data_IF_613708078345
#
_entry.id   IF_613708078345
#
_cell.length_a   1.000
_cell.length_b   1.000
_cell.length_c   1.000
_cell.angle_alpha   90.00
_cell.angle_beta   90.00
_cell.angle_gamma   90.00
#
_symmetry.space_group_name_H-M   'P 1'
#
loop_
_entity.id
_entity.type
_entity.pdbx_description
1 polymer ?
#
# COMPACT_ATOMS: atom_id res chain seq x y z
N UNK A 1 -67.83 -9.93 38.53
CA UNK A 1 -67.78 -10.74 36.97
C UNK A 1 -66.73 -9.63 36.63
N UNK A 2 -65.79 -10.24 36.08
CA UNK A 2 -64.89 -10.61 35.14
C UNK A 2 -65.33 -9.53 33.98
N UNK A 3 -64.26 -9.07 33.14
CA UNK A 3 -62.72 -10.20 33.36
C UNK A 3 -62.30 -8.96 32.64
N UNK A 4 -60.61 -9.41 32.65
CA UNK A 4 -59.56 -8.45 31.83
C UNK A 4 -59.06 -8.86 30.52
N UNK A 5 -58.18 -8.57 29.54
CA UNK A 5 -57.15 -9.00 29.16
C UNK A 5 -56.25 -8.12 28.94
N UNK A 6 -55.12 -8.81 28.53
CA UNK A 6 -53.92 -8.06 28.55
C UNK A 6 -52.82 -8.68 27.02
N UNK A 7 -52.42 -8.25 26.12
CA UNK A 7 -51.21 -8.31 25.63
C UNK A 7 -51.13 -8.60 24.15
N UNK A 8 -50.52 -7.97 23.24
CA UNK A 8 -49.38 -8.88 22.99
C UNK A 8 -48.21 -8.29 21.65
N UNK A 9 -46.77 -8.60 22.20
CA UNK A 9 -45.83 -7.95 21.83
C UNK A 9 -45.24 -8.83 21.19
N UNK A 10 -43.94 -8.55 20.11
CA UNK A 10 -43.23 -9.35 19.55
C UNK A 10 -43.48 -10.27 18.46
N UNK A 11 -42.62 -10.44 17.62
CA UNK A 11 -41.63 -11.18 16.70
C UNK A 11 -41.71 -11.32 15.07
N UNK A 12 -41.00 -10.33 14.53
CA UNK A 12 -39.50 -11.05 14.12
C UNK A 12 -39.41 -11.71 12.98
N UNK A 13 -37.96 -11.08 12.19
CA UNK A 13 -37.37 -11.90 11.57
C UNK A 13 -37.65 -12.56 9.94
N UNK A 14 -37.16 -11.85 8.69
CA UNK A 14 -36.72 -12.48 7.92
C UNK A 14 -36.67 -13.40 6.96
N UNK A 15 -37.10 -13.14 5.65
CA UNK A 15 -36.05 -13.87 4.41
C UNK A 15 -36.38 -13.00 3.18
N UNK A 16 -34.74 -12.95 2.84
CA UNK A 16 -34.33 -13.58 1.50
C UNK A 16 -35.12 -13.55 -0.05
N UNK A 17 -34.75 -12.61 -0.99
CA UNK A 17 -33.46 -12.88 -1.92
C UNK A 17 -33.84 -14.07 -3.13
N UNK A 18 -33.43 -13.91 -4.22
CA UNK A 18 -33.61 -14.81 -5.11
C UNK A 18 -35.35 -15.37 -5.90
N UNK A 19 -35.28 -14.88 -7.15
CA UNK A 19 -34.73 -14.84 -8.24
C UNK A 19 -36.14 -15.16 -9.35
N UNK A 20 -36.10 -15.10 -10.95
CA UNK A 20 -35.30 -14.83 -12.33
C UNK A 20 -35.90 -14.43 -13.14
N UNK A 21 -34.78 -13.49 -13.98
CA UNK A 21 -35.22 -14.03 -15.40
C UNK A 21 -36.31 -12.81 -16.18
N UNK A 22 -35.55 -12.03 -17.14
CA UNK A 22 -35.99 -12.33 -18.10
C UNK A 22 -35.46 -11.56 -19.20
N UNK A 23 -34.12 -11.95 -20.29
CA UNK A 23 -33.78 -11.37 -21.36
C UNK A 23 -33.10 -12.39 -22.29
N UNK A 24 -32.96 -13.66 -23.09
CA UNK A 24 -32.48 -14.66 -23.45
C UNK A 24 -32.55 -14.53 -25.08
N UNK A 25 -31.61 -14.14 -25.52
CA UNK A 25 -31.08 -14.01 -26.89
C UNK A 25 -30.64 -15.63 -27.14
N UNK A 26 -30.74 -16.30 -28.83
CA UNK A 26 -29.95 -17.43 -28.63
C UNK A 26 -29.29 -17.10 -29.97
N UNK A 27 -27.82 -17.01 -30.01
CA UNK A 27 -27.14 -17.26 -31.77
C UNK A 27 -25.85 -18.16 -30.95
N UNK A 28 -25.90 -18.75 -32.62
CA UNK A 28 -25.59 -20.13 -32.75
C UNK A 28 -23.99 -20.11 -32.60
N UNK A 29 -23.31 -21.56 -32.36
CA UNK A 29 -22.23 -22.04 -32.08
C UNK A 29 -20.97 -21.82 -33.12
N UNK A 30 -19.60 -21.81 -32.88
CA UNK A 30 -18.74 -22.65 -33.63
C UNK A 30 -17.75 -23.11 -33.12
N UNK A 31 -16.91 -24.03 -33.53
CA UNK A 31 -16.31 -25.06 -33.20
C UNK A 31 -14.20 -24.43 -32.82
N UNK A 32 -14.12 -25.60 -32.09
CA UNK A 32 -12.70 -26.26 -31.82
C UNK A 32 -11.01 -25.06 -31.92
N UNK A 33 -10.06 -25.30 -30.59
CA UNK A 33 -8.97 -26.21 -30.96
C UNK A 33 -8.46 -25.95 -29.80
N UNK A 34 -7.50 -27.03 -29.29
CA UNK A 34 -7.03 -27.26 -27.99
C UNK A 34 -6.11 -27.43 -28.02
N UNK A 35 -5.53 -26.80 -26.59
CA UNK A 35 -3.73 -26.56 -26.55
C UNK A 35 -3.42 -27.14 -25.01
N UNK A 36 -2.45 -28.24 -24.65
CA UNK A 36 -2.88 -28.63 -23.01
C UNK A 36 -1.92 -27.99 -22.73
N UNK A 37 -2.22 -27.28 -22.06
CA UNK A 37 -0.83 -26.73 -21.03
C UNK A 37 -1.01 -27.52 -19.63
N UNK A 38 0.23 -28.15 -19.98
CA UNK A 38 0.70 -28.83 -17.96
C UNK A 38 0.89 -27.70 -17.19
N UNK A 39 0.22 -28.47 -15.92
CA UNK A 39 0.49 -27.59 -14.37
C UNK A 39 1.67 -28.55 -14.04
N UNK A 40 2.57 -26.80 -14.27
CA UNK A 40 3.81 -26.78 -13.52
C UNK A 40 3.27 -26.60 -12.01
N UNK A 41 4.47 -27.22 -11.25
CA UNK A 41 3.71 -27.44 -9.83
C UNK A 41 4.75 -25.95 -9.13
N UNK A 42 3.83 -24.84 -8.58
CA UNK A 42 4.71 -23.58 -8.18
C UNK A 42 5.28 -23.87 -6.85
N UNK A 43 6.71 -24.48 -6.91
CA UNK A 43 7.80 -24.08 -5.92
C UNK A 43 8.07 -23.01 -5.16
N UNK A 44 7.69 -22.96 -4.12
CA UNK A 44 7.99 -21.44 -2.89
C UNK A 44 9.28 -21.00 -3.67
N UNK A 45 9.15 -19.85 -4.48
CA UNK A 45 10.03 -18.85 -4.31
C UNK A 45 11.03 -18.41 -3.25
N UNK A 46 12.37 -18.90 -2.41
CA UNK A 46 13.06 -18.79 -1.78
C UNK A 46 13.91 -17.87 -2.90
N UNK A 47 13.61 -16.83 -3.58
CA UNK A 47 14.50 -16.26 -4.23
C UNK A 47 15.05 -14.30 -4.16
N UNK A 48 13.67 -14.16 -3.78
CA UNK A 48 13.42 -12.52 -3.94
C UNK A 48 14.00 -11.82 -2.76
N UNK A 49 15.21 -11.75 -1.99
CA UNK A 49 15.64 -11.28 -0.80
C UNK A 49 17.16 -10.75 -0.84
N UNK A 50 17.83 -11.24 -1.93
CA UNK A 50 18.98 -10.63 -2.60
C UNK A 50 19.32 -10.26 -3.66
N UNK A 51 18.82 -9.83 -4.33
CA UNK A 51 19.49 -9.53 -6.02
C UNK A 51 19.64 -7.81 -5.80
N UNK A 52 21.10 -7.78 -5.04
CA UNK A 52 21.86 -6.69 -5.61
C UNK A 52 22.80 -6.62 -6.92
N UNK A 53 21.84 -6.15 -7.94
CA UNK A 53 22.26 -6.63 -9.52
C UNK A 53 23.77 -6.36 -9.73
N UNK A 54 24.37 -7.38 -9.70
CA UNK A 54 26.15 -7.52 -10.41
C UNK A 54 26.18 -6.57 -11.39
N UNK A 55 27.31 -5.82 -11.20
CA UNK A 55 28.18 -5.13 -12.31
C UNK A 55 28.80 -6.17 -12.90
N UNK A 56 28.75 -6.13 -13.99
CA UNK A 56 29.81 -6.80 -15.37
C UNK A 56 31.26 -6.37 -15.29
N UNK A 57 32.34 -7.18 -15.63
CA UNK A 57 33.39 -6.41 -16.15
C UNK A 57 33.07 -6.13 -17.60
N UNK A 58 33.97 -5.21 -17.78
CA UNK A 58 34.00 -4.02 -19.01
C UNK A 58 34.81 -2.81 -18.46
N UNK A 59 35.08 -2.15 -20.07
CA UNK A 59 36.26 -1.20 -20.24
C UNK A 59 36.11 -0.16 -18.97
N UNK A 60 34.38 0.15 -18.73
CA UNK A 60 34.60 1.30 -17.40
C UNK A 60 34.24 0.42 -15.90
N UNK A 61 34.39 -0.76 -16.10
CA UNK A 61 34.42 -1.33 -14.56
C UNK A 61 35.28 -2.58 -14.38
N UNK A 62 36.23 -1.96 -14.83
CA UNK A 62 38.06 -3.67 -14.36
C UNK A 62 36.95 -3.87 -13.08
N UNK A 63 37.28 -5.60 -13.40
CA UNK A 63 37.59 -6.42 -12.47
C UNK A 63 38.87 -6.06 -11.71
N UNK A 64 38.30 -7.22 -10.40
CA UNK A 64 40.17 -6.83 -9.46
C UNK A 64 41.20 -7.97 -9.91
N UNK A 65 40.77 -9.07 -10.85
CA UNK A 65 42.03 -9.21 -11.81
C UNK A 65 42.75 -8.70 -12.97
N UNK A 66 42.13 -7.63 -13.32
CA UNK A 66 42.43 -6.34 -14.01
C UNK A 66 41.56 -6.90 -15.52
N UNK A 67 41.11 -8.14 -15.55
CA UNK A 67 40.25 -8.20 -16.59
C UNK A 67 39.13 -7.04 -17.33
N UNK A 68 39.80 -6.91 -18.37
CA UNK A 68 38.63 -5.88 -18.92
C UNK A 68 37.42 -6.64 -20.02
N UNK A 69 37.90 -7.84 -20.29
CA UNK A 69 36.65 -7.87 -21.03
C UNK A 69 35.45 -8.57 -20.56
N UNK A 70 34.23 -7.93 -21.75
CA UNK A 70 33.37 -7.56 -21.11
C UNK A 70 32.18 -8.84 -20.89
N UNK A 71 31.40 -9.00 -19.69
CA UNK A 71 30.66 -9.72 -18.97
C UNK A 71 31.10 -11.07 -18.13
N UNK A 72 32.85 -11.43 -18.69
CA UNK A 72 32.90 -12.42 -17.81
C UNK A 72 33.18 -12.75 -16.11
N UNK A 73 33.66 -11.12 -15.55
CA UNK A 73 33.75 -11.75 -14.23
C UNK A 73 32.37 -10.44 -13.90
N UNK A 74 31.65 -10.77 -12.58
CA UNK A 74 30.66 -10.23 -11.86
C UNK A 74 31.01 -9.39 -10.39
N UNK A 75 30.31 -8.41 -9.94
CA UNK A 75 30.89 -8.17 -8.92
C UNK A 75 30.04 -6.92 -8.24
N UNK A 76 29.43 -6.94 -6.73
CA UNK A 76 28.93 -5.62 -6.33
C UNK A 76 29.84 -5.90 -4.76
N UNK A 77 29.27 -4.91 -3.86
CA UNK A 77 30.50 -4.06 -2.63
C UNK A 77 30.01 -5.86 -1.73
N UNK A 78 29.73 -6.56 -2.00
CA UNK A 78 29.50 -7.45 -1.08
C UNK A 78 30.10 -9.26 -1.60
N UNK A 79 30.39 -9.33 -3.11
CA UNK A 79 30.60 -10.13 -3.76
C UNK A 79 31.26 -9.99 -4.84
N UNK A 80 31.98 -10.57 -5.33
CA UNK A 80 32.86 -10.98 -6.38
C UNK A 80 32.82 -12.61 -7.06
N UNK A 81 32.35 -12.53 -8.14
CA UNK A 81 32.98 -13.49 -9.32
C UNK A 81 33.80 -13.31 -10.02
N UNK A 82 35.10 -13.57 -9.58
CA UNK A 82 35.63 -13.63 -10.21
C UNK A 82 36.28 -15.19 -11.70
N UNK A 83 35.86 -14.71 -12.99
CA UNK A 83 35.98 -16.10 -14.06
C UNK A 83 37.70 -16.27 -14.37
N UNK A 84 38.09 -17.88 -14.08
CA UNK A 84 39.33 -17.96 -13.97
C UNK A 84 40.48 -17.10 -13.19
N UNK A 85 40.19 -17.15 -12.10
CA UNK A 85 40.55 -15.82 -11.18
C UNK A 85 41.98 -16.44 -10.72
N UNK A 86 43.38 -15.53 -11.11
CA UNK A 86 44.28 -15.20 -10.89
C UNK A 86 44.63 -14.67 -9.43
N UNK A 87 44.02 -14.02 -8.93
CA UNK A 87 43.92 -13.92 -7.64
C UNK A 87 44.28 -14.69 -6.52
N UNK A 88 45.55 -14.50 -5.65
CA UNK A 88 45.43 -15.18 -4.19
C UNK A 88 44.45 -15.07 -3.19
N UNK A 89 44.43 -15.96 -2.03
CA UNK A 89 43.21 -16.70 -1.45
C UNK A 89 42.73 -14.99 -0.66
N UNK A 90 43.82 -14.04 -0.53
CA UNK A 90 43.27 -12.87 0.00
C UNK A 90 44.33 -11.82 -1.08
N UNK A 91 43.46 -10.69 -1.01
CA UNK A 91 43.90 -9.27 -1.85
C UNK A 91 43.27 -8.37 -1.45
N UNK A 92 43.32 -6.92 -1.70
CA UNK A 92 42.88 -5.58 -1.51
C UNK A 92 42.75 -5.07 -2.71
N UNK A 93 41.12 -4.63 -2.56
CA UNK A 93 40.98 -4.19 -3.95
C UNK A 93 39.72 -3.28 -2.90
N UNK A 94 39.59 -2.09 -3.90
CA UNK A 94 38.67 -1.00 -3.66
C UNK A 94 38.77 -0.81 -1.79
N UNK A 95 39.92 -0.58 -1.57
CA UNK A 95 40.06 -0.09 0.14
C UNK A 95 39.88 -1.34 0.70
N UNK A 96 39.18 -2.14 0.50
CA UNK A 96 38.99 -3.44 0.99
C UNK A 96 39.48 -5.04 1.24
N UNK A 97 39.68 -5.86 1.71
CA UNK A 97 40.16 -7.05 1.87
C UNK A 97 39.32 -7.75 1.23
N UNK A 98 39.59 -8.52 0.54
CA UNK A 98 38.67 -9.52 0.03
C UNK A 98 39.04 -11.04 0.48
N UNK A 99 38.44 -12.36 0.64
CA UNK A 99 39.01 -13.55 1.08
C UNK A 99 37.81 -14.59 -0.21
N UNK A 100 38.83 -15.73 -0.45
CA UNK A 100 38.01 -16.79 -1.25
C UNK A 100 37.16 -17.36 -0.06
N UNK A 101 36.01 -17.71 -0.92
CA UNK A 101 35.36 -17.87 -0.04
C UNK A 101 34.86 -19.56 -1.01
N UNK A 102 34.81 -19.71 -1.90
CA UNK A 102 34.60 -20.59 -2.71
C UNK A 102 35.23 -20.63 -4.56
N UNK A 103 35.81 -21.58 -4.90
CA UNK A 103 36.03 -22.30 -6.08
C UNK A 103 34.90 -22.94 -6.87
N UNK A 104 35.06 -22.85 -7.98
CA UNK A 104 34.57 -23.79 -9.36
C UNK A 104 32.84 -23.17 -8.77
N UNK A 105 32.83 -22.24 -8.92
CA UNK A 105 31.40 -21.71 -8.87
C UNK A 105 30.55 -20.92 -9.93
N UNK A 106 29.30 -20.56 -10.15
CA UNK A 106 28.92 -20.30 -11.70
C UNK A 106 28.27 -21.15 -12.24
N UNK A 107 27.39 -20.63 -13.48
CA UNK A 107 26.78 -21.66 -14.16
C UNK A 107 27.88 -23.10 -15.21
N UNK A 108 28.65 -22.14 -15.42
CA UNK A 108 30.00 -22.79 -15.92
C UNK A 108 30.96 -23.74 -14.84
N UNK A 109 30.55 -23.24 -13.92
CA UNK A 109 31.95 -23.82 -12.72
C UNK A 109 33.25 -23.26 -12.98
N UNK A 110 33.49 -22.27 -13.87
CA UNK A 110 34.28 -21.39 -13.91
C UNK A 110 34.86 -20.19 -13.71
N UNK A 111 34.09 -19.77 -11.95
CA UNK A 111 34.29 -18.44 -11.19
C UNK A 111 34.74 -18.72 -9.65
N UNK A 112 35.21 -18.19 -9.58
CA UNK A 112 35.85 -18.26 -7.80
C UNK A 112 35.40 -16.92 -7.16
N UNK A 113 34.56 -17.33 -6.06
CA UNK A 113 33.66 -16.41 -5.28
C UNK A 113 34.45 -16.22 -4.35
N UNK A 114 34.87 -14.48 -3.99
CA UNK A 114 35.43 -14.33 -3.16
C UNK A 114 34.70 -13.07 -2.54
N UNK A 115 34.73 -12.89 -1.01
CA UNK A 115 33.75 -11.85 0.09
C UNK A 115 34.76 -10.73 0.79
N UNK A 116 34.01 -9.85 1.17
CA UNK A 116 34.61 -8.97 2.02
C UNK A 116 34.76 -8.98 3.21
N UNK A 117 36.02 -8.73 3.83
CA UNK A 117 36.13 -8.36 5.47
C UNK A 117 36.77 -7.41 5.85
N UNK A 118 35.50 -6.98 7.15
CA UNK A 118 34.57 -7.42 7.47
C UNK A 118 33.48 -7.33 6.48
N UNK A 119 32.51 -8.22 6.73
CA UNK A 119 31.25 -8.41 5.70
C UNK A 119 30.49 -6.89 5.30
N UNK A 120 30.12 -6.79 4.57
CA UNK A 120 29.35 -5.53 4.05
C UNK A 120 28.19 -5.01 5.03
N UNK A 121 27.75 -6.12 5.81
CA UNK A 121 26.35 -5.83 6.36
C UNK A 121 27.06 -4.91 7.93
N UNK A 122 27.89 -5.46 8.49
CA UNK A 122 28.43 -5.02 9.58
C UNK A 122 28.76 -3.76 9.24
N UNK A 123 29.25 -2.62 8.34
CA UNK A 123 30.00 -1.88 7.65
C UNK A 123 28.38 -0.67 7.26
N UNK A 124 27.61 -0.96 7.26
CA UNK A 124 26.20 -0.80 7.22
C UNK A 124 25.10 0.00 8.97
N UNK A 125 25.53 -0.99 9.77
CA UNK A 125 25.11 -0.56 11.08
C UNK A 125 25.50 0.87 11.45
N UNK A 126 26.43 1.14 11.13
CA UNK A 126 27.18 2.47 12.20
C UNK A 126 26.31 4.08 11.69
N UNK A 127 25.96 4.22 10.22
CA UNK A 127 25.10 5.64 9.82
C UNK A 127 24.20 5.35 10.69
N UNK A 128 24.10 5.99 11.54
CA UNK A 128 22.98 6.30 12.19
C UNK A 128 22.67 7.36 11.10
N UNK A 129 21.26 6.85 10.66
CA UNK A 129 20.34 8.19 9.91
C UNK A 129 19.95 9.07 10.86
N UNK A 130 20.32 10.79 10.79
CA UNK A 130 19.90 11.94 11.49
C UNK A 130 18.68 11.14 11.68
N UNK A 131 17.79 11.07 13.19
CA UNK A 131 16.65 10.67 13.93
C UNK A 131 15.73 12.11 13.55
N UNK A 132 14.98 12.35 12.28
CA UNK A 132 14.12 13.36 11.86
C UNK A 132 13.01 13.25 13.06
N UNK A 133 12.49 14.40 12.97
CA UNK A 133 11.70 14.52 13.65
C UNK A 133 10.35 13.88 13.84
N UNK A 134 9.62 13.20 14.10
CA UNK A 134 8.21 12.58 13.54
C UNK A 134 7.05 13.68 13.87
N UNK A 135 6.72 14.57 13.45
CA UNK A 135 5.47 15.66 13.92
C UNK A 135 4.55 14.14 14.83
N UNK A 136 4.51 15.11 16.39
CA UNK A 136 3.21 14.01 16.80
C UNK A 136 1.80 15.11 17.06
N UNK A 137 1.40 16.02 15.91
CA UNK A 137 0.42 16.56 15.73
C UNK A 137 -0.58 16.02 15.73
N UNK A 138 -0.53 14.82 15.02
CA UNK A 138 -1.49 13.99 14.61
C UNK A 138 -2.22 13.26 15.46
N UNK A 139 -1.64 13.12 16.89
CA UNK A 139 -2.08 12.48 18.23
C UNK A 139 -3.10 13.58 18.49
N UNK A 140 -3.02 15.05 18.58
CA UNK A 140 -4.48 15.54 18.94
C UNK A 140 -5.31 15.94 17.65
N UNK A 141 -4.78 15.78 16.16
CA UNK A 141 -5.84 15.74 15.06
C UNK A 141 -6.72 14.33 15.49
N UNK A 142 -6.25 13.12 15.48
CA UNK A 142 -6.82 12.06 15.24
C UNK A 142 -8.15 11.78 16.25
N UNK A 143 -8.04 12.69 17.54
CA UNK A 143 -9.49 12.46 17.91
C UNK A 143 -10.47 13.45 17.70
N UNK A 144 -9.90 14.70 17.20
CA UNK A 144 -10.68 15.81 16.92
C UNK A 144 -11.15 15.09 15.31
N UNK A 145 -10.62 14.55 14.34
CA UNK A 145 -11.19 14.33 13.43
C UNK A 145 -12.02 12.51 12.95
N UNK A 146 -11.91 12.37 14.57
CA UNK A 146 -12.95 11.15 14.73
C UNK A 146 -14.48 11.67 15.49
N UNK A 147 -14.35 12.83 16.34
CA UNK A 147 -15.83 13.68 16.32
C UNK A 147 -16.47 14.34 15.25
N UNK A 148 -15.13 14.64 14.58
CA UNK A 148 -15.98 15.91 13.17
C UNK A 148 -16.83 14.93 12.68
N UNK A 149 -15.65 13.52 11.79
CA UNK A 149 -16.42 12.41 11.37
C UNK A 149 -17.88 11.60 12.15
N UNK A 150 -18.37 11.89 13.36
CA UNK A 150 -18.89 10.91 14.09
C UNK A 150 -19.90 12.41 13.92
N UNK A 151 -20.51 13.47 14.02
CA UNK A 151 -20.93 14.75 13.89
C UNK A 151 -21.30 14.43 12.29
N UNK A 152 -20.68 14.40 11.12
CA UNK A 152 -21.04 14.44 10.03
C UNK A 152 -21.65 13.01 9.42
N UNK A 153 -21.14 11.98 9.91
CA UNK A 153 -21.99 10.83 9.81
C UNK A 153 -23.02 10.42 10.66
N UNK A 154 -23.73 11.50 11.67
CA UNK A 154 -25.02 11.62 12.16
C UNK A 154 -25.86 12.29 11.37
N UNK A 155 -25.79 12.86 10.54
CA UNK A 155 -26.83 13.16 9.33
C UNK A 155 -27.93 12.39 9.55
N UNK A 156 -29.27 12.81 9.35
CA UNK A 156 -30.39 12.29 8.71
C UNK A 156 -30.31 12.49 7.33
N UNK A 157 -31.28 11.69 6.55
CA UNK A 157 -31.64 12.14 5.67
C UNK A 157 -32.06 13.25 5.04
N UNK A 158 -31.25 14.12 3.92
CA UNK A 158 -31.60 15.30 3.41
C UNK A 158 -33.15 15.76 3.51
N UNK A 159 -33.79 15.54 3.10
CA UNK A 159 -35.63 15.90 2.78
C UNK A 159 -35.78 15.07 4.13
N UNK A 160 -35.56 15.10 5.16
CA UNK A 160 -35.94 15.09 6.38
C UNK A 160 -35.73 16.01 7.32
N UNK A 161 -34.18 17.18 6.96
CA UNK A 161 -33.90 18.19 7.66
C UNK A 161 -34.46 19.10 7.54
N UNK A 162 -34.75 20.33 8.34
CA UNK A 162 -34.62 21.70 8.53
C UNK A 162 -33.72 22.10 8.06
N UNK A 163 -34.28 23.36 7.45
CA UNK A 163 -33.40 24.23 6.44
C UNK A 163 -31.78 24.50 7.61
N UNK A 164 -31.49 24.88 8.82
CA UNK A 164 -30.79 24.57 9.83
C UNK A 164 -29.88 23.61 10.18
N UNK A 165 -30.20 22.50 9.98
CA UNK A 165 -29.98 21.63 9.79
C UNK A 165 -29.18 20.92 8.92
N UNK A 166 -29.54 20.64 7.53
CA UNK A 166 -29.07 21.21 6.28
C UNK A 166 -27.73 22.17 6.60
N UNK A 167 -27.72 23.58 6.51
CA UNK A 167 -26.50 24.49 7.21
C UNK A 167 -25.56 23.43 7.95
N UNK A 168 -26.49 23.05 8.41
CA UNK A 168 -24.96 22.78 10.54
C UNK A 168 -24.74 21.28 9.10
N UNK A 169 -25.55 20.03 9.15
CA UNK A 169 -24.48 18.84 8.50
C UNK A 169 -23.92 18.94 7.17
N UNK A 170 -24.22 19.72 6.57
CA UNK A 170 -23.10 19.87 5.14
C UNK A 170 -21.82 20.74 5.47
N UNK A 171 -21.92 21.56 6.81
CA UNK A 171 -20.52 22.21 7.35
C UNK A 171 -19.95 21.50 8.36
N UNK A 172 -20.62 20.53 8.78
CA UNK A 172 -19.60 19.11 9.60
C UNK A 172 -19.88 18.43 8.70
N UNK A 173 -19.84 17.71 7.31
CA UNK A 173 -19.29 17.44 6.17
C UNK A 173 -18.07 17.70 5.43
N UNK A 174 -18.01 18.84 5.37
CA UNK A 174 -16.76 19.12 4.17
C UNK A 174 -15.86 19.72 5.54
N UNK A 175 -16.48 20.37 6.88
CA UNK A 175 -15.00 20.12 8.08
C UNK A 175 -14.29 19.04 7.91
N UNK A 176 -15.58 17.66 8.36
CA UNK A 176 -14.85 16.79 8.46
C UNK A 176 -13.59 15.93 7.14
N UNK A 177 -14.07 16.30 6.17
CA UNK A 177 -13.44 15.80 5.14
C UNK A 177 -11.81 16.96 5.04
N UNK A 178 -12.01 17.94 5.03
CA UNK A 178 -10.78 18.95 5.13
C UNK A 178 -10.08 18.33 6.76
N UNK A 179 -10.31 18.32 7.66
CA UNK A 179 -9.46 17.73 8.84
C UNK A 179 -8.98 16.07 8.59
N UNK A 180 -9.42 15.38 7.80
CA UNK A 180 -9.14 14.31 7.19
C UNK A 180 -8.10 14.30 6.47
N UNK A 181 -8.42 15.25 5.32
CA UNK A 181 -6.98 15.33 4.37
C UNK A 181 -5.84 15.87 5.16
N UNK A 182 -6.36 17.03 6.12
CA UNK A 182 -4.69 17.53 7.11
C UNK A 182 -4.45 16.75 7.96
N UNK A 183 -4.86 15.38 8.41
CA UNK A 183 -4.47 14.67 9.24
C UNK A 183 -3.63 13.44 8.87
N UNK A 184 -4.04 12.92 7.86
CA UNK A 184 -4.14 11.60 6.48
C UNK A 184 -2.23 11.53 6.23
N UNK A 185 -1.67 12.94 5.98
CA UNK A 185 -0.11 13.24 5.65
C UNK A 185 0.47 13.25 6.74
N UNK A 186 0.32 13.12 8.06
CA UNK A 186 0.79 13.39 9.35
C UNK A 186 0.89 11.59 9.77
N UNK A 187 -0.34 10.91 9.35
CA UNK A 187 -0.11 9.99 9.97
C UNK A 187 0.58 9.10 8.67
N UNK A 188 0.83 9.02 7.96
CA UNK A 188 1.03 8.50 6.88
C UNK A 188 3.09 8.16 7.12
N UNK A 189 3.59 9.95 7.42
CA UNK A 189 4.54 9.84 7.48
C UNK A 189 4.78 9.20 9.11
N UNK A 190 4.18 9.53 10.06
CA UNK A 190 4.43 8.08 11.25
C UNK A 190 4.40 6.75 10.94
N UNK A 191 3.68 6.16 10.28
CA UNK A 191 3.71 5.29 9.54
C UNK A 191 4.91 4.62 8.49
N UNK A 192 5.34 5.38 8.12
CA UNK A 192 6.74 5.43 7.39
C UNK A 192 8.03 4.84 8.60
N UNK A 193 7.77 5.95 9.60
CA UNK A 193 8.80 4.89 11.27
C UNK A 193 8.37 3.78 11.89
N UNK A 194 7.28 3.90 12.17
CA UNK A 194 6.38 3.15 12.58
C UNK A 194 5.54 1.71 12.05
N UNK A 195 5.43 0.85 11.82
CA UNK A 195 4.44 -0.02 11.06
C UNK A 195 3.07 -0.02 11.47
N UNK A 196 3.35 0.16 13.26
CA UNK A 196 2.29 0.32 13.78
C UNK A 196 1.17 1.15 13.56
N UNK A 197 1.14 2.55 13.27
CA UNK A 197 0.55 3.47 12.84
C UNK A 197 -0.12 3.36 11.34
N UNK A 198 0.49 1.79 10.48
CA UNK A 198 -0.51 2.18 9.26
C UNK A 198 -1.97 1.39 9.70
N UNK A 199 -2.23 0.68 10.96
CA UNK A 199 -4.15 0.91 11.04
C UNK A 199 -4.32 1.83 10.62
N UNK A 200 -4.13 2.82 11.33
CA UNK A 200 -4.68 4.30 11.85
C UNK A 200 -4.72 5.00 9.74
N UNK A 201 -3.55 4.93 9.23
CA UNK A 201 -3.60 5.19 7.93
C UNK A 201 -4.89 4.22 7.00
N UNK A 202 -4.93 3.42 6.99
CA UNK A 202 -6.05 2.53 6.47
C UNK A 202 -7.82 3.20 7.11
N UNK A 203 -7.58 3.08 8.44
CA UNK A 203 -8.82 3.60 8.99
C UNK A 203 -9.80 4.63 8.50
N UNK A 204 -8.61 6.01 8.65
CA UNK A 204 -8.51 7.53 8.19
C UNK A 204 -9.00 7.34 6.56
N UNK A 205 -8.49 6.34 6.06
CA UNK A 205 -8.36 6.81 4.30
C UNK A 205 -9.97 6.23 4.07
N UNK A 206 -10.39 5.15 4.70
CA UNK A 206 -11.75 4.39 4.56
C UNK A 206 -12.89 5.26 4.87
N UNK A 207 -12.50 6.64 6.13
CA UNK A 207 -13.38 7.31 6.83
C UNK A 207 -13.71 8.74 6.08
N UNK A 208 -12.82 8.75 5.22
CA UNK A 208 -12.44 10.25 4.47
C UNK A 208 -12.91 9.71 2.74
N UNK A 209 -13.11 8.34 2.37
CA UNK A 209 -13.88 7.92 1.14
C UNK A 209 -15.55 7.89 1.69
N UNK A 210 -15.68 7.45 2.65
CA UNK A 210 -17.47 7.32 3.40
C UNK A 210 -17.48 9.45 3.17
N UNK A 211 -16.92 10.22 3.64
CA UNK A 211 -17.08 11.06 4.15
C UNK A 211 -17.39 12.15 2.27
N UNK A 212 -16.47 11.67 1.46
CA UNK A 212 -16.35 12.07 -0.03
C UNK A 212 -17.18 11.64 -0.85
N UNK A 213 -18.05 10.46 -0.14
CA UNK A 213 -19.67 10.00 -0.73
C UNK A 213 -20.73 11.09 -0.21
N UNK A 214 -21.18 10.96 0.88
CA UNK A 214 -21.78 12.05 1.35
C UNK A 214 -21.39 13.69 0.99
N UNK A 215 -20.24 14.13 1.09
CA UNK A 215 -20.24 15.15 0.25
C UNK A 215 -20.61 15.31 -1.15
N UNK A 216 -20.18 14.56 -2.13
CA UNK A 216 -21.01 14.17 -3.28
C UNK A 216 -22.89 14.13 -3.90
N UNK A 217 -23.11 13.65 -2.19
CA UNK A 217 -24.46 13.29 -2.23
C UNK A 217 -25.19 14.35 -1.64
N UNK A 218 -24.46 15.74 -0.83
CA UNK A 218 -24.78 17.05 -0.72
C UNK A 218 -24.96 17.75 -1.81
N UNK A 219 -23.79 17.99 -2.33
CA UNK A 219 -23.70 18.30 -3.91
C UNK A 219 -24.58 18.21 -4.84
N UNK A 220 -25.28 17.18 -4.82
CA UNK A 220 -26.20 16.34 -6.00
C UNK A 220 -27.36 17.23 -5.05
N UNK A 221 -27.94 16.79 -3.81
CA UNK A 221 -29.15 17.28 -3.40
C UNK A 221 -29.26 19.12 -3.42
N UNK A 222 -27.56 20.00 -3.47
CA UNK A 222 -28.11 21.36 -3.36
C UNK A 222 -28.17 21.65 -4.86
N UNK A 223 -27.26 21.14 -5.91
CA UNK A 223 -27.98 20.83 -7.00
C UNK A 223 -29.55 20.92 -7.43
N UNK A 224 -30.37 19.65 -7.35
CA UNK A 224 -31.01 18.92 -7.90
C UNK A 224 -32.75 19.53 -7.11
N UNK A 225 -31.95 19.90 -6.17
CA UNK A 225 -33.47 19.80 -4.74
C UNK A 225 -33.23 21.01 -4.42
N UNK A 226 -32.07 22.29 -4.11
CA UNK A 226 -32.43 23.76 -3.71
C UNK A 226 -31.98 24.50 -4.71
N UNK A 227 -31.83 23.77 -5.55
CA UNK A 227 -31.35 24.65 -6.86
C UNK A 227 -30.21 25.49 -6.91
N UNK A 228 -29.58 26.20 -7.75
CA UNK A 228 -28.16 26.39 -8.01
C UNK A 228 -27.70 27.47 -7.03
N UNK A 229 -27.00 27.59 -6.35
CA UNK A 229 -26.75 27.71 -5.02
C UNK A 229 -25.96 29.81 -5.11
N UNK A 230 -25.60 30.11 -6.30
CA UNK A 230 -25.37 31.45 -6.83
C UNK A 230 -26.48 32.31 -6.50
N UNK A 231 -27.47 31.93 -6.56
CA UNK A 231 -28.68 33.07 -6.60
C UNK A 231 -29.60 32.89 -4.88
N UNK A 232 -29.49 31.98 -4.28
CA UNK A 232 -30.21 31.43 -3.50
C UNK A 232 -29.24 32.20 -1.71
N UNK A 233 -28.35 32.57 -1.76
CA UNK A 233 -27.80 32.97 -0.36
C UNK A 233 -27.29 32.02 0.62
N UNK A 234 -26.91 30.81 0.18
CA UNK A 234 -26.87 29.71 1.53
C UNK A 234 -25.55 29.83 2.25
N UNK A 235 -24.52 30.80 1.36
CA UNK A 235 -23.43 30.90 1.67
C UNK A 235 -22.61 31.66 2.49
N UNK A 236 -23.71 32.52 3.49
CA UNK A 236 -23.05 33.42 4.62
C UNK A 236 -23.61 32.57 5.99
#
# INVERSE_FOLDING_TARGET
MTAQKLSSHEARVTSRLADTLLCRQVVSASKSTGTTSRSRSTKPRLGHFLEQKLTRSGRKNPCACDRVKDGDCAFNDTTLFCHNSPLSDQFRWRGQTWFRHRTNCGHTGACTLFKPWPPANQRRSQRSKPKRHVSTRWRRLLPQFIAEWREAMACPEFELCSPDELRHYFKAIYKAEYKGDELLPLLVDAARHNAKYRRYVIAVQHKIKTLRYQRRDVDCFRKNDLGCPELNGWLS
#
